data_IF_290190996564
#
_entry.id   IF_290190996564
#
_cell.length_a   1.000
_cell.length_b   1.000
_cell.length_c   1.000
_cell.angle_alpha   90.00
_cell.angle_beta   90.00
_cell.angle_gamma   90.00
#
_symmetry.space_group_name_H-M   'P 1'
#
loop_
_entity.id
_entity.type
_entity.pdbx_description
1 polymer ?
#
# COMPACT_ATOMS: atom_id res chain seq x y z
N UNK A 1 -9.14 9.14 -4.31
CA UNK A 1 -8.95 9.23 -2.70
C UNK A 1 -7.75 8.34 -1.93
N UNK A 2 -7.73 6.80 -2.23
CA UNK A 2 -6.71 6.26 -1.55
C UNK A 2 -5.89 6.81 -2.02
N UNK A 3 -4.56 7.19 -2.93
CA UNK A 3 -3.66 7.20 -3.56
C UNK A 3 -3.57 8.89 -3.35
N UNK A 4 -4.24 9.70 -2.96
CA UNK A 4 -4.46 11.47 -2.79
C UNK A 4 -3.81 11.15 -1.32
N UNK A 5 -5.15 10.50 -0.60
CA UNK A 5 -4.43 10.58 0.89
C UNK A 5 -2.69 9.88 1.37
N UNK A 6 -2.41 9.32 0.40
CA UNK A 6 -1.15 8.57 1.05
C UNK A 6 0.17 9.96 0.32
N UNK A 7 -0.10 10.38 -1.22
CA UNK A 7 0.39 11.63 -1.31
C UNK A 7 0.63 13.01 -0.74
N UNK A 8 -1.23 13.16 0.25
CA UNK A 8 -0.80 13.99 1.13
C UNK A 8 -0.06 13.77 2.41
N UNK A 9 0.11 12.39 2.45
CA UNK A 9 0.92 11.46 4.17
C UNK A 9 2.09 12.04 3.53
N UNK A 10 2.56 11.48 2.32
CA UNK A 10 3.99 11.66 2.26
C UNK A 10 4.59 13.40 1.83
N UNK A 11 3.93 14.15 1.27
CA UNK A 11 4.12 15.16 0.82
C UNK A 11 4.30 15.13 -0.71
N UNK A 12 4.18 13.85 -1.26
CA UNK A 12 4.49 13.88 -2.43
C UNK A 12 3.65 13.61 -3.68
N UNK A 13 3.80 14.22 -4.83
CA UNK A 13 2.78 14.04 -6.04
C UNK A 13 2.22 12.42 -6.40
N UNK A 14 1.01 12.61 -6.10
CA UNK A 14 0.42 11.06 -6.62
C UNK A 14 0.64 10.61 -8.14
N UNK A 15 1.44 11.79 -8.94
CA UNK A 15 1.55 11.22 -10.14
C UNK A 15 2.78 10.19 -10.15
N UNK A 16 3.85 10.85 -9.07
CA UNK A 16 4.75 10.93 -8.91
C UNK A 16 5.28 9.36 -8.08
N UNK A 17 3.94 9.18 -7.60
CA UNK A 17 3.84 7.33 -6.58
C UNK A 17 3.69 6.79 -7.61
N UNK A 18 2.47 6.95 -8.49
CA UNK A 18 2.04 6.09 -9.08
C UNK A 18 3.32 5.87 -10.63
N UNK A 19 3.62 6.50 -10.79
CA UNK A 19 4.54 6.33 -12.34
C UNK A 19 6.18 5.62 -11.86
N UNK A 20 6.42 6.48 -10.26
CA UNK A 20 7.63 6.32 -10.65
C UNK A 20 8.21 4.75 -9.60
N UNK A 21 6.85 5.20 -8.34
CA UNK A 21 7.29 3.77 -7.18
C UNK A 21 6.82 2.69 -7.49
N UNK A 22 5.15 3.01 -7.88
CA UNK A 22 4.25 1.44 -7.81
C UNK A 22 4.94 0.62 -8.44
N UNK A 23 5.15 1.28 -10.17
CA UNK A 23 6.03 -0.02 -10.82
C UNK A 23 7.27 -1.51 -10.14
N UNK A 24 8.14 -0.65 -9.32
CA UNK A 24 8.61 -1.60 -8.87
C UNK A 24 8.42 -1.65 -7.28
N UNK A 25 7.36 -1.98 -7.13
CA UNK A 25 6.66 -2.17 -5.74
C UNK A 25 5.72 -3.34 -6.09
N UNK A 26 4.79 -3.08 -7.28
CA UNK A 26 4.63 -4.14 -8.24
C UNK A 26 5.54 -5.14 -8.51
N UNK A 27 6.39 -4.66 -9.36
CA UNK A 27 7.45 -6.03 -9.94
C UNK A 27 7.85 -6.63 -8.52
N UNK A 28 8.20 -6.25 -7.59
CA UNK A 28 8.86 -7.20 -6.04
C UNK A 28 7.46 -7.58 -5.59
N UNK A 29 6.41 -7.64 -5.57
CA UNK A 29 4.94 -8.18 -5.40
C UNK A 29 4.84 -7.54 -3.92
N UNK A 30 5.20 -6.05 -3.07
CA UNK A 30 5.44 -5.72 -2.69
C UNK A 30 3.49 -5.29 -2.59
N UNK A 31 2.99 -4.40 -3.22
CA UNK A 31 1.88 -3.66 -3.73
C UNK A 31 1.18 -4.37 -4.66
N UNK A 32 -0.33 -4.73 -4.24
CA UNK A 32 -1.22 -4.94 -5.51
C UNK A 32 -2.24 -3.56 -5.59
N UNK A 33 -2.57 -3.57 -7.01
CA UNK A 33 -3.61 -2.71 -7.54
C UNK A 33 -5.40 -3.38 -7.38
N UNK A 34 -6.29 -3.11 -7.23
CA UNK A 34 -7.53 -3.13 -6.94
C UNK A 34 -8.58 -2.52 -7.05
N UNK A 35 -9.87 -2.85 -7.95
CA UNK A 35 -10.49 -1.83 -8.11
C UNK A 35 -10.55 -0.70 -6.82
N UNK A 36 -10.89 -1.46 -5.90
CA UNK A 36 -11.48 -0.54 -4.65
C UNK A 36 -10.04 0.07 -3.99
N UNK A 37 -8.98 0.11 -4.64
CA UNK A 37 -7.67 1.10 -4.09
C UNK A 37 -6.37 0.02 -4.14
N UNK A 38 -4.82 0.21 -3.15
CA UNK A 38 -3.53 0.01 -3.22
C UNK A 38 -4.07 -0.87 -2.38
N UNK A 39 -3.35 -2.45 -1.80
CA UNK A 39 -3.44 -3.23 -1.13
C UNK A 39 -1.85 -3.67 -0.97
N UNK A 40 -1.72 -3.63 0.12
CA UNK A 40 -0.16 -4.08 0.52
C UNK A 40 0.20 -5.51 1.01
N UNK A 41 0.57 -6.34 0.35
CA UNK A 41 0.74 -7.54 0.42
C UNK A 41 1.78 -8.35 1.83
N UNK A 42 1.62 -9.64 2.23
CA UNK A 42 2.03 -10.31 3.36
C UNK A 42 3.29 -9.90 3.27
N UNK A 43 4.15 -9.97 2.19
CA UNK A 43 5.70 -10.25 1.84
C UNK A 43 6.07 -8.22 2.48
N UNK A 44 5.52 -7.34 1.80
CA UNK A 44 5.64 -6.16 2.09
C UNK A 44 5.55 -5.86 3.95
N UNK A 45 4.48 -6.35 4.32
CA UNK A 45 4.13 -6.75 5.94
C UNK A 45 5.57 -7.32 6.36
N UNK A 46 6.15 -8.68 6.11
CA UNK A 46 6.88 -9.24 6.46
C UNK A 46 8.76 -8.45 6.48
N UNK A 47 8.44 -7.48 5.33
CA UNK A 47 9.79 -6.95 5.12
C UNK A 47 10.01 -5.56 6.07
N UNK A 48 8.72 -5.15 6.08
CA UNK A 48 8.49 -3.60 7.17
C UNK A 48 8.66 -3.76 8.44
N UNK A 49 8.77 -5.42 9.36
CA UNK A 49 8.84 -6.49 10.04
C UNK A 49 7.71 -6.28 10.92
N UNK A 50 6.74 -5.32 10.30
CA UNK A 50 5.23 -5.93 10.76
C UNK A 50 4.31 -6.73 10.79
N UNK A 51 4.09 -7.64 11.70
CA UNK A 51 3.15 -8.44 11.87
C UNK A 51 1.77 -8.28 11.59
N UNK A 52 1.47 -9.12 10.23
CA UNK A 52 -0.14 -8.69 9.95
C UNK A 52 -1.28 -9.07 10.40
N UNK A 53 -0.98 -9.53 12.06
CA UNK A 53 -2.16 -9.50 12.59
C UNK A 53 -2.56 -8.35 12.91
N UNK A 54 -1.94 -7.27 13.54
CA UNK A 54 -2.49 -6.01 13.60
C UNK A 54 -3.53 -5.21 12.47
N UNK A 55 -3.28 -5.73 11.53
CA UNK A 55 -4.08 -4.80 10.23
C UNK A 55 -5.56 -6.12 10.10
N UNK A 56 -5.55 -7.14 10.31
CA UNK A 56 -6.72 -7.76 10.42
C UNK A 56 -8.04 -8.23 11.69
N UNK A 57 -7.07 -7.52 12.34
CA UNK A 57 -8.45 -6.43 13.20
C UNK A 57 -9.06 -5.40 12.99
N UNK A 58 -8.28 -4.56 11.88
CA UNK A 58 -9.11 -3.02 11.49
C UNK A 58 -9.89 -3.78 10.40
N UNK A 59 -9.50 -4.47 9.59
CA UNK A 59 -11.22 -5.12 8.99
C UNK A 59 -11.50 -6.16 9.00
N UNK A 60 -11.74 -6.22 10.43
CA UNK A 60 -12.61 -7.35 10.70
C UNK A 60 -13.56 -7.02 11.74
N UNK A 61 -13.66 -5.83 12.15
CA UNK A 61 -14.98 -5.00 13.25
C UNK A 61 -15.72 -4.26 12.33
N UNK A 62 -17.32 -5.60 11.94
CA UNK A 62 -18.45 -4.83 11.05
C UNK A 62 -18.78 -4.68 9.91
#
# INVERSE_FOLDING_TARGET
MGLEAIAAATGEDAKTIEEVYEPYLLQIGYLNRTPRGRVVTAIAYQHLGKTTEEQLSIFNEE
#
